data_IF_264945997134
#
_entry.id   IF_264945997134
#
_cell.length_a   1.000
_cell.length_b   1.000
_cell.length_c   1.000
_cell.angle_alpha   90.00
_cell.angle_beta   90.00
_cell.angle_gamma   90.00
#
_symmetry.space_group_name_H-M   'P 1'
#
loop_
_entity.id
_entity.type
_entity.pdbx_description
1 polymer ?
#
# COMPACT_ATOMS: atom_id res chain seq x y z
N UNK A 1 -6.57 -24.59 -14.82
CA UNK A 1 -5.79 -23.37 -14.75
C UNK A 1 -6.30 -22.93 -16.21
N UNK A 2 -5.87 -23.98 -17.54
CA UNK A 2 -6.19 -23.33 -18.91
C UNK A 2 -7.86 -22.94 -18.95
N UNK A 3 -8.96 -23.60 -18.60
CA UNK A 3 -10.08 -22.84 -19.04
C UNK A 3 -10.21 -21.50 -18.23
N UNK A 4 -9.83 -21.29 -16.93
CA UNK A 4 -10.00 -19.49 -16.30
C UNK A 4 -8.82 -18.90 -17.07
N UNK A 5 -7.93 -19.21 -17.84
CA UNK A 5 -6.91 -18.60 -18.22
C UNK A 5 -7.61 -18.03 -19.23
N UNK A 6 -7.87 -18.82 -20.42
CA UNK A 6 -9.11 -18.71 -21.55
C UNK A 6 -10.19 -17.48 -21.14
N UNK A 7 -11.18 -17.65 -20.15
CA UNK A 7 -12.13 -16.92 -19.70
C UNK A 7 -11.23 -15.83 -19.45
N UNK A 8 -10.60 -15.83 -18.65
CA UNK A 8 -9.85 -14.19 -18.22
C UNK A 8 -9.81 -13.15 -19.53
N UNK A 9 -8.91 -14.00 -20.64
CA UNK A 9 -8.75 -13.52 -21.44
C UNK A 9 -9.64 -12.57 -22.23
N UNK A 10 -11.12 -13.84 -22.44
CA UNK A 10 -11.88 -13.33 -23.82
C UNK A 10 -12.59 -11.81 -22.42
N UNK A 11 -12.58 -11.98 -21.05
CA UNK A 11 -13.23 -10.55 -20.50
C UNK A 11 -12.53 -9.66 -20.72
N UNK A 12 -11.18 -9.70 -20.56
CA UNK A 12 -10.62 -8.63 -20.69
C UNK A 12 -10.57 -7.95 -22.05
N UNK A 13 -10.58 -8.89 -23.25
CA UNK A 13 -10.71 -8.25 -24.30
C UNK A 13 -12.42 -7.71 -24.51
N UNK A 14 -13.16 -8.30 -24.37
CA UNK A 14 -14.52 -7.07 -23.83
C UNK A 14 -14.47 -6.59 -23.17
N UNK A 15 -13.93 -5.91 -22.06
CA UNK A 15 -13.63 -5.34 -21.45
C UNK A 15 -13.14 -4.09 -21.83
N UNK A 16 -12.11 -4.09 -22.50
CA UNK A 16 -10.89 -3.09 -23.22
C UNK A 16 -11.74 -2.72 -24.67
N UNK A 17 -12.67 -3.82 -25.43
CA UNK A 17 -13.64 -3.14 -26.32
C UNK A 17 -14.39 -2.36 -25.77
N UNK A 18 -15.02 -1.86 -25.08
CA UNK A 18 -16.05 -1.78 -24.24
C UNK A 18 -16.33 -0.49 -23.30
N UNK A 19 -14.76 -0.52 -22.41
CA UNK A 19 -14.62 0.74 -21.37
C UNK A 19 -13.14 1.09 -21.99
N UNK A 20 -12.38 0.85 -22.98
CA UNK A 20 -11.17 1.81 -23.62
C UNK A 20 -11.03 2.14 -24.40
N UNK A 21 -11.30 3.50 -24.99
CA UNK A 21 -11.47 4.29 -25.85
C UNK A 21 -9.66 4.13 -26.38
N UNK A 22 -9.76 4.03 -28.24
CA UNK A 22 -8.14 3.88 -28.54
C UNK A 22 -6.74 5.01 -28.14
N UNK A 23 -7.17 5.57 -27.48
CA UNK A 23 -6.28 6.84 -26.81
C UNK A 23 -5.68 6.38 -25.72
N UNK A 24 -6.35 5.25 -24.93
CA UNK A 24 -5.92 4.44 -23.90
C UNK A 24 -6.70 5.42 -22.62
N UNK A 25 -7.38 6.19 -22.77
CA UNK A 25 -8.36 6.40 -21.52
C UNK A 25 -9.65 5.52 -21.04
N UNK A 26 -9.78 5.43 -20.19
CA UNK A 26 -11.80 4.65 -19.45
C UNK A 26 -12.01 5.95 -19.74
N UNK A 27 -13.77 5.02 -20.43
CA UNK A 27 -14.60 6.29 -20.54
C UNK A 27 -15.48 6.81 -20.05
N UNK A 28 -15.40 6.06 -18.38
CA UNK A 28 -15.77 6.74 -17.35
C UNK A 28 -14.89 7.80 -16.34
N UNK A 29 -13.83 7.74 -16.86
CA UNK A 29 -12.75 8.51 -16.40
C UNK A 29 -13.14 8.66 -14.65
N UNK A 30 -13.74 7.75 -14.23
CA UNK A 30 -13.73 8.14 -12.46
C UNK A 30 -12.51 7.48 -11.49
N UNK A 31 -12.30 7.95 -10.51
CA UNK A 31 -11.15 7.66 -9.33
C UNK A 31 -11.61 5.70 -9.84
N UNK A 32 -12.48 5.10 -9.29
CA UNK A 32 -13.41 4.16 -9.29
C UNK A 32 -12.09 2.73 -9.96
N UNK A 33 -12.74 3.40 -11.87
CA UNK A 33 -12.79 3.13 -12.70
C UNK A 33 -11.02 2.59 -13.07
N UNK A 34 -10.20 3.83 -13.04
CA UNK A 34 -8.59 3.54 -13.05
C UNK A 34 -8.76 2.33 -12.03
N UNK A 35 -8.77 2.39 -10.56
CA UNK A 35 -8.54 1.97 -9.39
C UNK A 35 -8.30 0.25 -9.78
N UNK A 36 -9.33 0.00 -10.27
CA UNK A 36 -9.97 -0.81 -10.38
C UNK A 36 -9.23 -1.98 -11.43
N UNK A 37 -9.46 -0.85 -12.81
CA UNK A 37 -8.38 -1.50 -14.07
C UNK A 37 -6.77 -1.51 -13.96
N UNK A 38 -6.62 -0.78 -13.22
CA UNK A 38 -4.84 -1.02 -12.71
C UNK A 38 -4.70 -2.16 -11.44
N UNK A 39 -5.65 -2.26 -10.76
CA UNK A 39 -5.51 -3.46 -9.72
C UNK A 39 -5.76 -5.08 -10.45
N UNK A 40 -6.84 -5.14 -10.62
CA UNK A 40 -6.84 -6.32 -11.25
C UNK A 40 -6.16 -6.66 -13.23
N UNK A 41 -5.06 -5.63 -12.81
CA UNK A 41 -4.31 -5.94 -14.42
C UNK A 41 -5.24 -5.76 -15.67
N UNK A 42 -6.55 -4.73 -15.77
CA UNK A 42 -7.72 -5.47 -16.78
C UNK A 42 -6.83 -4.55 -18.11
N UNK A 43 -5.73 -3.34 -17.87
CA UNK A 43 -5.21 -3.25 -18.87
C UNK A 43 -3.80 -3.52 -19.26
N UNK A 44 -3.65 -3.23 -20.76
CA UNK A 44 -2.32 -3.65 -21.56
C UNK A 44 -1.36 -3.10 -20.44
N UNK A 45 -0.20 -3.42 -20.53
CA UNK A 45 1.17 -3.47 -19.14
C UNK A 45 1.87 -2.16 -20.05
N UNK A 46 1.58 -1.98 -21.29
CA UNK A 46 2.47 -0.61 -21.39
C UNK A 46 1.41 0.58 -21.59
N UNK A 47 -0.01 0.36 -21.25
CA UNK A 47 -1.05 1.59 -20.83
C UNK A 47 -1.05 1.59 -19.27
N UNK A 48 -0.92 0.87 -18.82
CA UNK A 48 -1.05 0.88 -17.04
C UNK A 48 -0.43 2.17 -16.65
N UNK A 49 0.86 2.31 -16.69
CA UNK A 49 1.50 4.02 -16.12
C UNK A 49 0.97 5.17 -16.65
N UNK A 50 0.43 5.36 -18.27
CA UNK A 50 -0.37 6.31 -18.22
C UNK A 50 -1.52 6.35 -17.83
N UNK A 51 -2.67 5.09 -17.21
CA UNK A 51 -3.98 5.07 -16.83
C UNK A 51 -3.63 5.64 -15.32
N UNK A 52 -2.48 5.03 -14.42
CA UNK A 52 -2.40 5.51 -12.99
C UNK A 52 -1.73 7.13 -13.08
N UNK A 53 -1.01 8.01 -14.21
CA UNK A 53 -1.03 9.30 -14.24
C UNK A 53 -2.26 9.94 -15.02
N UNK A 54 -3.27 9.51 -15.17
CA UNK A 54 -4.98 9.70 -15.11
C UNK A 54 -5.31 9.44 -13.85
N UNK A 55 -5.52 8.81 -13.23
CA UNK A 55 -6.12 8.75 -11.81
C UNK A 55 -5.11 9.21 -10.49
N UNK A 56 -4.10 10.10 -10.88
CA UNK A 56 -3.01 11.24 -10.32
C UNK A 56 -4.05 12.04 -10.56
N UNK A 57 -4.10 12.48 -11.79
CA UNK A 57 -4.48 14.13 -12.18
C UNK A 57 -6.17 14.03 -11.91
N UNK A 58 -6.41 12.89 -12.03
CA UNK A 58 -8.08 12.99 -11.05
C UNK A 58 -7.68 13.25 -10.31
N UNK A 59 -7.43 12.51 -9.07
CA UNK A 59 -7.24 12.87 -7.51
C UNK A 59 -7.04 14.69 -7.68
N UNK A 60 -6.03 15.00 -8.22
CA UNK A 60 -5.45 16.56 -8.18
C UNK A 60 -7.02 17.44 -8.72
N UNK A 61 -7.51 17.06 -9.52
CA UNK A 61 -8.75 17.93 -10.02
C UNK A 61 -9.77 17.86 -8.96
N UNK A 62 -9.96 16.85 -8.25
CA UNK A 62 -10.77 16.75 -7.21
C UNK A 62 -10.15 17.50 -5.87
N UNK A 63 -8.83 18.09 -5.71
CA UNK A 63 -8.18 19.30 -4.88
C UNK A 63 -7.42 18.47 -3.77
N UNK A 64 -7.41 17.11 -4.42
CA UNK A 64 -6.31 15.61 -3.51
C UNK A 64 -7.36 15.46 -2.53
N UNK A 65 -8.20 15.03 -3.17
CA UNK A 65 -9.49 14.28 -2.02
C UNK A 65 -10.03 12.76 -2.86
N UNK A 66 -9.89 11.62 -2.22
CA UNK A 66 -10.48 10.82 -2.98
C UNK A 66 -12.01 11.18 -3.33
N UNK A 67 -12.78 10.03 -4.54
CA UNK A 67 -14.18 10.14 -4.56
C UNK A 67 -14.07 8.85 -5.20
N UNK A 68 -13.73 7.78 -4.31
CA UNK A 68 -13.87 6.61 -4.46
C UNK A 68 -14.94 5.80 -3.27
N UNK A 69 -15.84 5.03 -4.18
CA UNK A 69 -16.86 4.52 -3.41
C UNK A 69 -16.27 2.85 -2.73
N UNK A 70 -17.36 2.23 -1.87
CA UNK A 70 -17.28 0.83 -1.20
C UNK A 70 -15.88 0.25 -2.33
N UNK A 71 -16.23 -0.27 -3.79
CA UNK A 71 -15.36 -1.27 -4.30
C UNK A 71 -13.72 -0.78 -4.93
N UNK A 72 -13.80 0.90 -5.01
CA UNK A 72 -12.69 1.54 -5.29
C UNK A 72 -11.99 1.77 -3.58
N UNK A 73 -12.15 2.36 -2.78
CA UNK A 73 -11.32 2.62 -1.64
C UNK A 73 -10.55 1.74 -1.36
N UNK A 74 -10.97 0.38 -1.08
CA UNK A 74 -10.07 -0.63 -0.45
C UNK A 74 -8.44 -0.85 -1.38
N UNK A 75 -8.74 -0.20 -2.89
CA UNK A 75 -7.23 -0.69 -3.51
C UNK A 75 -6.73 0.84 -4.01
N UNK A 76 -7.40 2.01 -3.59
CA UNK A 76 -6.72 3.53 -3.90
C UNK A 76 -5.23 3.66 -4.06
N UNK A 77 -4.93 3.03 -2.66
CA UNK A 77 -3.63 3.68 -2.22
C UNK A 77 -2.62 3.02 -2.37
N UNK A 78 -3.28 1.25 -2.41
CA UNK A 78 -2.24 0.34 -3.10
C UNK A 78 -1.93 0.34 -4.44
N UNK A 79 -2.46 0.73 -5.57
CA UNK A 79 -2.66 1.36 -6.72
C UNK A 79 -1.69 1.98 -7.07
N UNK A 80 -2.25 3.36 -6.70
CA UNK A 80 -1.11 4.91 -6.00
C UNK A 80 0.16 4.14 -5.71
N UNK A 81 0.67 3.47 -4.84
CA UNK A 81 1.91 2.93 -4.26
C UNK A 81 2.54 1.85 -5.57
N UNK A 82 1.89 0.93 -6.03
CA UNK A 82 2.29 0.07 -6.87
C UNK A 82 2.92 0.93 -8.00
N UNK A 83 2.44 1.92 -8.69
CA UNK A 83 2.64 2.60 -9.58
C UNK A 83 3.66 4.16 -9.12
N UNK A 84 4.23 4.00 -8.16
CA UNK A 84 5.06 5.00 -7.77
C UNK A 84 4.74 6.35 -7.24
N UNK A 85 3.32 6.33 -7.25
CA UNK A 85 2.64 7.86 -6.33
C UNK A 85 2.37 7.29 -4.96
N UNK A 86 3.12 6.90 -4.63
CA UNK A 86 3.77 6.55 -2.63
C UNK A 86 3.09 8.28 -1.84
N UNK A 87 3.37 9.12 -2.51
CA UNK A 87 3.01 10.74 -2.40
C UNK A 87 1.74 11.19 -1.75
N UNK A 88 1.01 10.70 -3.22
CA UNK A 88 -0.29 11.15 -3.56
C UNK A 88 -1.20 9.67 -2.36
N UNK A 89 -0.84 8.53 -2.03
CA UNK A 89 -1.40 7.87 -1.13
C UNK A 89 -1.40 8.24 0.33
N UNK A 90 -0.37 8.77 0.66
CA UNK A 90 0.11 9.57 1.71
C UNK A 90 -1.10 10.98 1.87
N UNK A 91 -0.97 11.95 0.83
CA UNK A 91 -1.58 13.00 0.94
C UNK A 91 -3.04 12.91 1.26
N UNK A 92 -3.44 11.62 0.20
CA UNK A 92 -5.16 11.10 0.76
C UNK A 92 -5.01 10.83 2.35
N UNK A 93 -4.07 10.13 2.75
CA UNK A 93 -4.15 9.58 3.85
C UNK A 93 -4.21 10.36 5.18
N UNK A 94 -3.34 11.14 4.77
CA UNK A 94 -3.50 12.68 6.15
C UNK A 94 -4.16 13.59 5.62
N UNK A 95 -5.21 13.82 4.57
CA UNK A 95 -6.08 15.07 4.49
C UNK A 95 -7.31 14.65 5.26
N UNK A 96 -7.47 15.93 5.69
CA UNK A 96 -8.40 16.59 6.82
C UNK A 96 -9.52 16.75 6.66
N UNK A 97 -9.62 17.15 5.65
CA UNK A 97 -11.16 17.89 4.78
C UNK A 97 -12.18 16.48 4.20
N UNK A 98 -13.17 17.41 4.21
CA UNK A 98 -14.41 16.21 3.54
C UNK A 98 -14.04 16.56 1.98
N UNK A 99 -13.91 15.41 1.22
CA UNK A 99 -14.03 13.56 2.12
C UNK A 99 -12.38 13.02 2.17
N UNK A 100 -12.83 12.69 3.42
CA UNK A 100 -11.10 11.90 3.75
C UNK A 100 -11.16 11.10 4.60
N UNK A 101 -10.08 10.02 5.21
CA UNK A 101 -10.51 9.18 6.37
C UNK A 101 -10.28 10.02 7.31
N UNK A 102 -9.25 11.45 7.78
CA UNK A 102 -8.95 11.83 8.67
C UNK A 102 -10.85 12.55 8.91
N UNK A 103 -11.41 13.47 7.71
CA UNK A 103 -12.49 14.04 8.18
C UNK A 103 -13.75 13.89 9.21
N UNK A 104 -13.61 12.58 9.22
CA UNK A 104 -14.43 12.07 10.52
C UNK A 104 -13.98 12.16 12.04
N UNK A 105 -12.12 11.38 12.05
CA UNK A 105 -11.46 11.56 13.30
C UNK A 105 -11.59 13.22 14.05
N UNK A 106 -11.61 14.26 12.91
CA UNK A 106 -11.74 15.79 13.33
C UNK A 106 -13.27 16.05 13.82
N UNK A 107 -14.17 15.14 13.01
CA UNK A 107 -15.11 15.49 13.48
C UNK A 107 -15.89 14.32 15.03
N UNK A 108 -15.15 13.79 15.87
CA UNK A 108 -15.29 13.48 16.66
C UNK A 108 -15.69 11.78 16.31
N UNK A 109 -15.11 11.55 15.33
CA UNK A 109 -15.90 9.53 15.14
C UNK A 109 -14.21 8.94 15.65
N UNK A 110 -15.45 7.45 16.41
CA UNK A 110 -14.21 6.95 17.22
C UNK A 110 -14.74 5.70 16.24
N UNK A 111 -14.94 5.36 15.41
CA UNK A 111 -15.45 4.25 14.25
C UNK A 111 -15.46 4.70 12.95
N UNK A 112 -15.45 3.51 11.95
CA UNK A 112 -15.24 4.50 10.61
C UNK A 112 -16.80 4.49 10.56
N UNK A 113 -17.33 5.93 9.20
CA UNK A 113 -18.84 5.93 8.87
C UNK A 113 -19.23 5.26 7.46
N UNK A 114 -20.04 4.90 7.56
CA UNK A 114 -20.90 4.55 6.64
C UNK A 114 -20.51 5.49 5.01
N UNK A 115 -20.92 6.50 5.06
CA UNK A 115 -20.95 7.97 4.35
C UNK A 115 -19.70 8.19 4.95
N UNK A 116 -19.17 8.89 3.58
CA UNK A 116 -17.47 10.05 3.97
C UNK A 116 -18.34 11.39 4.52
N UNK A 117 -19.35 11.62 4.53
CA UNK A 117 -20.47 12.98 5.23
C UNK A 117 -21.11 12.36 5.99
N UNK A 118 -21.30 11.59 7.01
CA UNK A 118 -22.20 11.19 8.09
C UNK A 118 -22.45 12.28 8.68
N UNK A 119 -21.44 12.94 9.06
CA UNK A 119 -21.91 14.55 9.43
C UNK A 119 -21.22 14.95 8.22
N UNK A 120 -22.30 16.03 7.47
CA UNK A 120 -21.63 16.91 6.11
C UNK A 120 -20.88 18.34 6.97
N UNK A 121 -19.97 18.74 5.91
CA UNK A 121 -19.50 20.10 6.32
C UNK A 121 -20.05 21.15 7.00
N UNK A 122 -21.36 21.33 6.73
CA UNK A 122 -22.57 21.78 8.14
C UNK A 122 -22.46 21.70 9.13
N UNK A 123 -22.31 20.53 9.69
CA UNK A 123 -22.76 20.14 11.49
C UNK A 123 -23.67 18.87 11.15
N UNK A 124 -25.02 19.46 10.12
CA UNK A 124 -25.99 18.14 10.19
C UNK A 124 -25.75 16.54 9.54
N UNK A 125 -26.73 16.12 9.88
CA UNK A 125 -26.54 14.45 9.40
C UNK A 125 -26.86 14.33 7.79
N UNK A 126 -26.45 13.17 7.45
CA UNK A 126 -26.53 12.33 6.07
C UNK A 126 -27.89 12.03 6.63
N UNK A 127 -29.25 11.46 5.29
CA UNK A 127 -30.13 10.94 5.51
C UNK A 127 -30.16 9.79 6.28
N UNK A 128 -31.13 9.92 7.47
CA UNK A 128 -31.16 8.77 8.43
C UNK A 128 -31.71 7.42 8.13
N UNK A 129 -32.51 7.16 6.40
CA UNK A 129 -33.09 6.17 6.05
C UNK A 129 -31.27 5.04 5.13
N UNK A 130 -30.45 5.72 5.81
CA UNK A 130 -28.64 4.97 5.41
C UNK A 130 -27.61 6.02 5.78
N UNK A 131 -27.08 6.16 7.24
CA UNK A 131 -25.89 6.82 7.33
C UNK A 131 -25.44 6.47 8.83
N UNK A 132 -25.24 4.74 8.74
CA UNK A 132 -24.36 4.71 9.77
C UNK A 132 -23.27 4.99 10.24
N UNK A 133 -22.73 5.26 11.84
CA UNK A 133 -21.61 5.90 12.03
C UNK A 133 -20.73 4.39 12.60
N UNK A 134 -21.32 3.32 12.26
CA UNK A 134 -19.85 2.07 12.66
C UNK A 134 -20.22 1.36 11.10
N UNK A 135 -19.50 1.49 10.34
CA UNK A 135 -19.33 0.90 8.88
C UNK A 135 -17.73 0.21 8.73
N UNK A 136 -17.28 -1.09 8.53
CA UNK A 136 -15.98 -1.17 8.30
C UNK A 136 -14.99 -0.67 7.27
N UNK A 137 -16.66 -0.78 5.68
CA UNK A 137 -15.90 -0.29 4.18
C UNK A 137 -14.70 0.63 3.81
N UNK A 138 -15.02 1.24 4.30
CA UNK A 138 -13.68 2.33 4.89
C UNK A 138 -12.56 2.64 5.50
N UNK A 139 -12.63 1.44 6.40
CA UNK A 139 -11.84 1.13 7.14
C UNK A 139 -10.33 0.31 6.62
N UNK A 140 -10.74 -0.14 5.22
CA UNK A 140 -9.95 -0.94 4.61
C UNK A 140 -8.70 -0.67 3.73
N UNK A 141 -8.34 1.00 4.26
CA UNK A 141 -7.29 1.56 4.57
C UNK A 141 -6.11 1.07 5.44
N UNK A 142 -6.82 0.43 6.53
CA UNK A 142 -5.62 -0.67 7.13
C UNK A 142 -4.87 -1.66 6.69
N UNK A 143 -5.47 -2.04 5.75
CA UNK A 143 -4.59 -3.33 5.23
C UNK A 143 -3.02 -2.25 4.24
N UNK A 144 -3.33 -1.23 3.38
CA UNK A 144 -2.52 -0.32 3.07
C UNK A 144 -1.29 0.37 4.39
N UNK A 145 -1.86 0.54 5.51
CA UNK A 145 -1.01 0.85 6.52
C UNK A 145 -0.24 -0.53 7.46
N UNK A 146 -0.59 -1.32 7.03
CA UNK A 146 0.18 -2.68 7.94
C UNK A 146 1.11 -3.26 6.63
N UNK A 147 0.66 -3.36 4.87
CA UNK A 147 1.91 -4.30 4.25
C UNK A 147 2.50 -2.92 3.22
N UNK A 148 2.24 -1.79 3.39
CA UNK A 148 2.75 -0.77 2.81
C UNK A 148 3.58 0.23 3.75
N UNK A 149 2.72 0.84 4.33
CA UNK A 149 3.71 1.81 5.35
C UNK A 149 4.50 1.18 6.25
N UNK A 150 4.00 -0.11 7.60
CA UNK A 150 4.58 -0.67 8.19
C UNK A 150 5.66 -1.80 7.45
N UNK A 151 5.08 -2.17 6.12
CA UNK A 151 5.67 -2.78 5.35
C UNK A 151 5.54 -4.16 5.26
N UNK A 152 4.61 -5.02 6.37
CA UNK A 152 4.70 -6.39 6.67
C UNK A 152 3.37 -7.10 5.76
N UNK A 153 4.00 -8.22 4.99
CA UNK A 153 2.94 -8.56 4.02
C UNK A 153 3.33 -9.90 3.82
N UNK A 154 2.80 -10.89 2.54
CA UNK A 154 2.74 -12.35 2.65
C UNK A 154 3.22 -12.41 1.35
N UNK A 155 3.96 -13.03 0.92
CA UNK A 155 4.41 -13.70 -0.71
C UNK A 155 3.47 -14.64 -0.59
N UNK A 156 2.64 -15.10 -2.10
CA UNK A 156 2.08 -15.72 -2.50
C UNK A 156 2.15 -17.17 -2.31
N UNK A 157 3.59 -17.56 -2.89
CA UNK A 157 4.46 -18.47 -3.43
C UNK A 157 4.53 -19.59 -2.12
N UNK A 158 4.24 -18.51 -0.49
CA UNK A 158 4.04 -19.04 0.64
C UNK A 158 3.09 -18.35 1.60
N UNK A 159 1.81 -18.94 1.31
CA UNK A 159 0.64 -18.45 1.73
C UNK A 159 0.75 -18.40 3.14
N UNK A 160 -0.39 -17.49 3.83
CA UNK A 160 -0.30 -17.90 5.78
C UNK A 160 1.17 -17.21 5.95
N UNK A 161 1.59 -16.61 5.73
CA UNK A 161 3.21 -15.54 5.98
C UNK A 161 4.19 -17.17 6.55
N UNK A 162 4.40 -17.86 5.86
CA UNK A 162 4.98 -18.67 5.67
C UNK A 162 6.67 -17.80 5.19
N UNK A 163 6.44 -16.95 4.09
CA UNK A 163 7.09 -16.41 3.29
C UNK A 163 6.42 -14.86 3.53
N UNK A 164 7.24 -14.26 4.40
CA UNK A 164 6.70 -13.31 4.79
C UNK A 164 7.85 -11.82 3.62
N UNK A 165 6.91 -10.73 3.28
CA UNK A 165 7.79 -9.46 2.61
C UNK A 165 7.56 -8.57 3.74
N UNK A 166 9.01 -8.23 4.02
CA UNK A 166 9.20 -6.82 4.64
C UNK A 166 9.44 -5.50 3.89
N UNK A 167 9.01 -4.75 3.58
CA UNK A 167 8.88 -3.48 2.43
C UNK A 167 8.48 -2.54 2.62
N UNK A 168 8.83 -1.77 3.90
CA UNK A 168 7.98 -0.28 4.08
C UNK A 168 8.30 0.52 3.42
N UNK A 169 7.09 1.20 3.17
CA UNK A 169 7.20 2.32 2.19
C UNK A 169 7.29 3.83 2.84
N UNK A 170 8.29 4.44 3.68
CA UNK A 170 8.45 5.66 4.67
C UNK A 170 7.38 6.73 3.66
N UNK A 171 7.17 7.79 4.28
CA UNK A 171 6.12 8.74 3.12
C UNK A 171 5.33 9.73 4.07
N UNK A 172 4.81 11.28 3.72
CA UNK A 172 3.84 11.62 4.01
C UNK A 172 4.16 12.36 5.61
N UNK A 173 5.32 12.71 5.80
CA UNK A 173 6.08 13.36 6.88
C UNK A 173 5.81 12.56 8.22
N UNK A 174 5.37 10.95 8.18
CA UNK A 174 5.53 9.57 9.11
C UNK A 174 6.72 9.65 9.34
N UNK A 175 7.45 9.57 10.64
CA UNK A 175 9.08 9.47 10.62
C UNK A 175 9.15 7.64 11.67
N UNK A 176 8.05 7.24 11.65
CA UNK A 176 7.83 6.04 12.35
C UNK A 176 6.36 5.21 11.80
N UNK A 177 7.16 4.15 11.57
CA UNK A 177 5.32 3.08 11.90
C UNK A 177 5.90 1.83 12.36
N UNK A 178 5.17 1.04 13.18
CA UNK A 178 5.38 -0.17 13.48
C UNK A 178 3.84 -1.06 13.72
N UNK A 179 4.31 -2.38 13.12
CA UNK A 179 2.94 -3.27 12.84
C UNK A 179 3.64 -4.90 13.35
N UNK A 180 2.56 -5.52 14.21
CA UNK A 180 2.88 -6.85 14.77
C UNK A 180 1.62 -7.81 14.24
N UNK A 181 1.72 -8.56 14.22
CA UNK A 181 1.02 -9.68 14.00
C UNK A 181 0.92 -11.11 14.06
N UNK A 182 0.37 -11.47 15.08
CA UNK A 182 0.46 -13.23 15.37
C UNK A 182 0.04 -14.06 14.16
N UNK A 183 0.85 -14.43 13.68
CA UNK A 183 0.80 -15.24 12.46
C UNK A 183 0.43 -17.09 13.02
N UNK A 184 0.38 -17.81 12.15
CA UNK A 184 -0.06 -19.56 12.25
C UNK A 184 1.63 -20.04 12.77
N UNK A 185 2.10 -19.25 12.17
CA UNK A 185 4.01 -19.16 13.03
C UNK A 185 4.23 -18.84 14.24
N UNK A 186 3.94 -17.52 14.32
CA UNK A 186 3.93 -17.01 15.42
C UNK A 186 4.43 -15.54 15.62
N UNK A 187 4.55 -14.44 16.37
CA UNK A 187 4.69 -13.30 16.44
C UNK A 187 5.43 -12.79 14.94
N UNK A 188 5.05 -12.02 14.11
CA UNK A 188 6.10 -11.47 13.41
C UNK A 188 5.92 -9.71 13.24
N UNK A 189 6.97 -9.06 13.46
CA UNK A 189 7.19 -7.52 13.59
C UNK A 189 7.89 -7.07 12.39
N UNK A 190 7.20 -5.88 11.36
CA UNK A 190 7.50 -4.71 11.06
C UNK A 190 8.05 -3.55 11.95
N UNK A 191 9.08 -2.67 11.98
CA UNK A 191 9.09 -1.74 12.76
C UNK A 191 9.77 -0.62 12.55
N UNK A 192 9.78 0.41 11.77
CA UNK A 192 10.81 1.26 10.91
C UNK A 192 10.63 2.68 12.10
N UNK A 193 12.06 3.67 11.69
CA UNK A 193 12.21 4.52 12.18
C UNK A 193 13.15 5.39 11.55
N UNK A 194 13.00 6.32 11.07
CA UNK A 194 14.00 8.05 10.86
C UNK A 194 13.85 8.41 11.52
N UNK A 195 15.43 8.84 12.16
CA UNK A 195 15.89 9.72 13.21
C UNK A 195 17.16 10.15 12.77
N UNK A 196 17.43 11.50 12.63
CA UNK A 196 19.17 12.12 12.58
C UNK A 196 19.42 11.23 11.00
N UNK A 197 18.83 10.91 9.95
CA UNK A 197 19.18 11.01 8.82
C UNK A 197 19.51 9.49 8.56
N UNK A 198 19.12 8.53 9.53
CA UNK A 198 18.99 7.65 9.73
C UNK A 198 18.02 6.56 9.57
N UNK A 199 17.73 5.74 8.85
CA UNK A 199 16.94 4.73 8.77
C UNK A 199 16.78 3.51 9.51
N UNK A 200 15.82 3.12 10.18
CA UNK A 200 16.46 1.56 10.95
C UNK A 200 15.09 1.61 11.23
N UNK A 201 14.97 -0.29 11.22
CA UNK A 201 14.30 -1.37 10.80
C UNK A 201 14.61 -2.45 11.43
N UNK A 202 13.48 -2.42 12.55
CA UNK A 202 13.46 -3.72 13.41
C UNK A 202 12.97 -4.92 12.67
N UNK A 203 13.24 -6.33 12.53
CA UNK A 203 12.29 -7.08 12.01
C UNK A 203 12.06 -8.45 13.26
N UNK A 204 11.33 -9.09 13.36
CA UNK A 204 11.09 -10.09 13.84
C UNK A 204 10.40 -11.14 12.80
N UNK A 205 10.89 -12.49 12.48
CA UNK A 205 10.28 -13.70 11.69
C UNK A 205 10.22 -14.91 12.61
N UNK A 206 9.26 -15.41 12.84
CA UNK A 206 9.07 -15.99 13.46
C UNK A 206 9.99 -17.57 13.02
N UNK A 207 10.10 -18.84 14.43
CA UNK A 207 10.38 -20.09 13.52
C UNK A 207 9.51 -20.69 12.43
N UNK A 208 10.23 -21.34 11.62
CA UNK A 208 9.77 -21.96 10.58
C UNK A 208 8.94 -21.22 9.47
N UNK A 209 9.35 -19.77 9.64
CA UNK A 209 9.21 -18.98 8.62
C UNK A 209 9.85 -18.42 7.81
N UNK A 210 10.17 -17.45 6.45
CA UNK A 210 10.93 -17.16 6.09
C UNK A 210 11.16 -15.49 5.60
N UNK A 211 11.67 -14.77 5.53
CA UNK A 211 10.98 -13.08 4.87
C UNK A 211 12.70 -12.52 3.82
N UNK A 212 11.46 -12.47 2.68
CA UNK A 212 12.02 -11.22 2.24
C UNK A 212 11.78 -10.16 2.23
N UNK A 213 13.31 -9.34 2.41
CA UNK A 213 13.75 -7.81 3.46
C UNK A 213 13.66 -7.00 1.88
N UNK A 214 12.94 -5.88 1.67
CA UNK A 214 13.39 -4.50 0.58
C UNK A 214 13.50 -3.65 1.63
N UNK A 215 14.58 -2.74 1.28
CA UNK A 215 15.54 -1.97 2.29
C UNK A 215 14.85 -0.65 1.02
N UNK A 216 14.07 0.39 1.81
CA UNK A 216 14.15 1.65 0.51
C UNK A 216 15.05 2.12 1.07
N UNK A 217 15.76 2.94 -0.52
CA UNK A 217 16.78 3.88 -0.54
C UNK A 217 17.87 3.39 -0.66
N UNK A 218 17.95 1.80 -0.05
CA UNK A 218 19.08 1.33 0.22
C UNK A 218 19.98 0.57 -1.06
N UNK A 219 20.07 0.91 -2.18
CA UNK A 219 20.47 0.13 -2.97
C UNK A 219 21.93 0.66 -3.40
N UNK A 220 22.46 1.92 -3.14
CA UNK A 220 23.71 2.06 -3.33
C UNK A 220 23.99 2.66 -1.85
N UNK A 221 23.81 2.62 -0.61
CA UNK A 221 24.15 2.71 0.63
C UNK A 221 24.57 1.81 1.40
N UNK A 222 26.11 2.14 1.97
CA UNK A 222 26.44 0.64 3.50
C UNK A 222 25.28 0.75 4.12
N UNK A 223 24.45 -0.78 4.84
CA UNK A 223 23.81 -1.36 5.09
C UNK A 223 24.40 -2.04 6.41
N UNK A 224 24.19 -1.99 7.59
CA UNK A 224 24.90 -2.54 9.20
C UNK A 224 23.32 -3.24 9.41
N UNK A 225 23.33 -4.54 9.50
CA UNK A 225 22.98 -5.49 10.43
C UNK A 225 23.45 -5.44 12.05
N UNK A 226 22.86 -4.88 12.87
CA UNK A 226 23.61 -5.35 14.51
C UNK A 226 24.57 -4.68 14.54
N UNK A 227 24.88 -3.66 13.68
CA UNK A 227 26.15 -2.51 13.72
C UNK A 227 27.46 -3.57 12.73
N UNK A 228 27.06 -4.62 12.41
CA UNK A 228 28.31 -5.01 10.90
C UNK A 228 27.73 -5.04 10.04
N UNK A 229 28.47 -4.67 8.68
CA UNK A 229 28.24 -4.70 7.17
C UNK A 229 27.03 -5.49 6.63
N UNK A 230 26.39 -5.72 5.60
CA UNK A 230 25.40 -6.85 5.47
C UNK A 230 26.63 -7.54 4.76
N UNK A 231 27.86 -7.18 3.76
CA UNK A 231 28.66 -7.92 3.38
C UNK A 231 29.35 -9.41 4.08
N UNK A 232 29.52 -8.91 5.42
CA UNK A 232 30.20 -9.58 6.20
C UNK A 232 29.57 -10.50 7.00
N UNK A 233 27.71 -10.37 6.77
CA UNK A 233 27.30 -12.19 7.53
C UNK A 233 27.05 -12.85 6.72
N UNK A 234 27.19 -14.06 7.03
CA UNK A 234 27.08 -15.21 5.98
C UNK A 234 25.39 -15.67 6.25
N UNK A 235 24.92 -15.28 7.08
CA UNK A 235 23.69 -15.92 7.54
C UNK A 235 22.19 -15.46 6.68
N UNK A 236 22.56 -13.98 5.87
CA UNK A 236 22.02 -13.20 5.20
C UNK A 236 22.14 -13.28 3.96
N UNK A 237 21.34 -13.95 2.76
CA UNK A 237 21.48 -14.17 1.36
C UNK A 237 20.76 -13.49 0.43
N UNK A 238 20.82 -13.87 -0.78
CA UNK A 238 19.98 -13.35 -1.92
C UNK A 238 19.60 -11.57 -1.72
N UNK A 239 20.95 -11.00 -1.62
CA UNK A 239 21.66 -9.50 -1.57
C UNK A 239 21.35 -9.53 -3.36
N UNK A 240 20.21 -8.30 -3.67
CA UNK A 240 19.83 -8.03 -4.59
C UNK A 240 20.03 -6.55 -4.58
N UNK A 241 21.03 -5.80 -5.47
CA UNK A 241 20.22 -4.36 -5.85
C UNK A 241 19.32 -3.92 -6.48
N UNK A 242 18.29 -3.56 -6.37
CA UNK A 242 17.10 -2.94 -7.95
C UNK A 242 17.07 -1.44 -7.29
N UNK A 243 16.56 -0.91 -8.49
CA UNK A 243 17.14 0.90 -8.82
C UNK A 243 17.08 1.76 -8.02
N UNK A 244 15.65 1.41 -6.45
CA UNK A 244 15.65 2.24 -5.73
C UNK A 244 15.60 1.26 -4.23
N UNK A 245 15.53 -0.02 -4.03
CA UNK A 245 16.03 -0.63 -2.84
C UNK A 245 16.95 -1.61 -2.58
N UNK A 246 17.87 -2.40 -1.62
CA UNK A 246 18.24 -3.09 -1.08
C UNK A 246 17.30 -4.22 -1.17
N UNK A 247 17.48 -5.40 -1.77
CA UNK A 247 16.66 -6.79 -1.41
C UNK A 247 17.55 -8.13 -0.62
N UNK A 248 16.99 -8.57 0.08
CA UNK A 248 17.53 -9.37 0.98
C UNK A 248 16.84 -10.89 1.56
N UNK A 249 17.04 -11.98 1.57
CA UNK A 249 15.82 -13.09 2.63
C UNK A 249 16.83 -13.62 4.01
N UNK A 250 16.21 -13.69 4.74
CA UNK A 250 16.73 -14.19 5.94
C UNK A 250 15.55 -15.56 6.39
N UNK A 251 16.23 -15.92 7.32
CA UNK A 251 15.42 -16.72 8.17
C UNK A 251 14.47 -15.81 9.21
N UNK A 252 14.15 -17.53 10.30
CA UNK A 252 13.37 -17.00 11.21
C UNK A 252 14.64 -16.14 12.34
N UNK A 253 14.30 -15.05 12.97
CA UNK A 253 15.37 -14.38 13.96
C UNK A 253 14.83 -12.57 14.01
N UNK A 254 14.91 -12.12 14.72
CA UNK A 254 15.12 -10.68 15.28
C UNK A 254 16.13 -9.90 14.11
N UNK A 255 15.98 -9.26 14.34
CA UNK A 255 17.32 -8.51 12.61
C UNK A 255 17.05 -6.86 12.94
N UNK A 256 18.54 -5.98 12.99
CA UNK A 256 17.90 -4.31 12.78
C UNK A 256 19.32 -3.74 12.22
N UNK A 257 18.35 -3.65 11.19
CA UNK A 257 19.01 -2.68 9.90
C UNK A 257 19.21 -1.39 10.04
N UNK A 258 20.20 -0.56 10.17
CA UNK A 258 20.67 0.88 9.55
C UNK A 258 21.32 0.46 8.65
N UNK A 259 20.89 2.18 7.91
CA UNK A 259 21.69 3.23 6.85
C UNK A 259 20.89 4.11 6.48
N UNK A 260 21.74 5.42 6.46
CA UNK A 260 21.44 6.71 6.59
C UNK A 260 20.72 6.65 4.95
N UNK A 261 19.70 7.42 5.35
CA UNK A 261 18.65 7.77 4.40
C UNK A 261 18.58 9.76 4.33
N UNK A 262 18.18 10.39 3.02
CA UNK A 262 18.23 11.54 2.59
C UNK A 262 16.47 11.57 2.88
N UNK A 263 15.30 11.11 3.06
CA UNK A 263 13.75 11.35 3.12
C UNK A 263 13.69 12.47 4.13
#
# INVERSE_FOLDING_TARGET
ERKYNDLLENIKEAFLKEYLTPNGRLVSGSQTAYVLALNFDMLPEHLRNQAADYLVNNIKSYGNHLSTGFLGTPYLCHVLTRFGHNDMAYNLLLQETYPSWLYPVKMGATTIWERWDGIKPDGSFQNASMNSFNHYAYGAIGDWMYRVMAGLDTDESGPGYKKVIISPQPGGKITHASAKLETQYGLTISEWKIENGVFKLHVVIPSNATALIRLPGAAKIPVKENGKLLTDIKEISGISIKENYLELKVGSGSYHFEYATKM
#
